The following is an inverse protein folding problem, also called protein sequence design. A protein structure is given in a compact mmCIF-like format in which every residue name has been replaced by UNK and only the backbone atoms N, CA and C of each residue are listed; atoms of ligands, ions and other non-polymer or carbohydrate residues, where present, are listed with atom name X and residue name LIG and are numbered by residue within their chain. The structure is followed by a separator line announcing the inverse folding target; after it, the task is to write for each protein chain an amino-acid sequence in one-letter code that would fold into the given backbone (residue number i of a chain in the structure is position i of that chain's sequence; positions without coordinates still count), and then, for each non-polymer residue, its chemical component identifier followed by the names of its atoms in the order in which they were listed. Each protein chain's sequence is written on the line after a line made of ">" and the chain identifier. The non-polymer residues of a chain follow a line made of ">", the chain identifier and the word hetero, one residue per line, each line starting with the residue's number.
data_IF_889935098799
#
_entry.id   IF_889935098799
#
_cell.length_a   1.000
_cell.length_b   1.000
_cell.length_c   1.000
_cell.angle_alpha   90.00
_cell.angle_beta   90.00
_cell.angle_gamma   90.00
#
_symmetry.space_group_name_H-M   'P 1'
#
loop_
_entity.id
_entity.type
_entity.pdbx_description
1 polymer ?
#
# COMPACT_ATOMS: atom_id res chain seq x y z
N UNK A 1 5.19 -3.41 -26.69
CA UNK A 1 3.89 -3.52 -25.98
C UNK A 1 3.29 -1.92 -25.89
N UNK A 2 2.58 -1.71 -25.51
CA UNK A 2 2.48 0.04 -25.22
C UNK A 2 3.22 -0.21 -23.37
N UNK A 3 2.81 -1.16 -22.75
CA UNK A 3 3.34 -0.98 -21.21
C UNK A 3 4.73 -0.25 -21.42
N UNK A 4 5.86 -0.83 -22.03
CA UNK A 4 7.16 -0.29 -22.32
C UNK A 4 6.94 1.17 -22.92
N UNK A 5 6.17 1.57 -24.10
CA UNK A 5 6.48 2.82 -24.65
C UNK A 5 6.06 3.90 -24.09
N UNK A 6 4.97 3.67 -22.78
CA UNK A 6 4.69 4.62 -21.99
C UNK A 6 5.00 4.36 -20.64
N UNK A 7 5.91 3.19 -20.48
CA UNK A 7 6.26 3.65 -18.61
C UNK A 7 4.93 2.86 -17.88
N UNK A 8 3.85 2.41 -18.19
CA UNK A 8 2.83 2.73 -17.36
C UNK A 8 2.78 1.78 -16.24
N UNK A 9 3.72 0.79 -15.73
CA UNK A 9 4.42 0.29 -14.88
C UNK A 9 5.41 0.58 -14.28
N UNK A 10 4.83 0.58 -12.79
CA UNK A 10 6.34 0.99 -12.05
C UNK A 10 6.71 -0.27 -11.78
N UNK A 11 8.12 -0.09 -10.99
CA UNK A 11 8.81 -1.52 -10.20
C UNK A 11 7.81 -1.75 -9.23
N UNK A 12 6.67 -1.16 -8.85
CA UNK A 12 6.04 -1.86 -7.43
C UNK A 12 5.27 -2.60 -7.89
N UNK A 13 5.23 -2.64 -9.61
CA UNK A 13 3.61 -3.26 -10.24
C UNK A 13 2.74 -2.54 -10.74
N UNK A 14 2.71 -1.19 -9.73
CA UNK A 14 1.14 -0.08 -10.14
C UNK A 14 1.08 0.17 -11.43
N UNK A 15 -0.27 1.07 -12.00
CA UNK A 15 -0.16 1.47 -12.96
C UNK A 15 -0.37 3.08 -12.93
N UNK A 16 0.32 3.68 -13.57
CA UNK A 16 -0.12 5.31 -13.46
C UNK A 16 -1.43 5.68 -14.06
N UNK A 17 -2.70 6.29 -13.55
CA UNK A 17 -3.68 6.65 -14.08
C UNK A 17 -3.73 7.35 -15.30
N UNK A 18 -2.84 8.26 -14.77
CA UNK A 18 -3.13 9.67 -15.49
C UNK A 18 -2.52 9.47 -17.33
N UNK A 19 -1.42 8.57 -17.40
CA UNK A 19 -0.99 7.67 -18.66
C UNK A 19 -1.72 6.44 -18.91
N UNK A 20 -2.70 6.01 -18.25
CA UNK A 20 -3.95 5.31 -18.67
C UNK A 20 -4.56 5.94 -19.11
N UNK A 21 -5.12 6.85 -18.88
CA UNK A 21 -6.50 7.51 -19.67
C UNK A 21 -6.18 8.29 -20.56
N UNK A 22 -4.92 8.01 -21.07
CA UNK A 22 -4.82 8.91 -22.03
C UNK A 22 -4.94 7.72 -23.31
N UNK A 23 -5.08 6.76 -23.14
CA UNK A 23 -5.46 5.53 -23.87
C UNK A 23 -7.21 5.14 -24.43
N UNK A 24 -6.98 4.61 -25.35
CA UNK A 24 -8.70 4.10 -25.15
C UNK A 24 -8.94 3.05 -24.46
N UNK A 25 -10.36 3.62 -24.68
CA UNK A 25 -11.28 2.17 -23.64
C UNK A 25 -10.57 0.77 -23.98
N UNK A 26 -10.66 0.13 -24.84
CA UNK A 26 -10.51 -1.14 -25.51
C UNK A 26 -8.92 -1.56 -25.02
N UNK A 27 -7.93 -0.37 -25.54
CA UNK A 27 -6.51 -0.43 -24.74
C UNK A 27 -6.60 -0.53 -23.22
N UNK A 28 -7.26 0.24 -22.43
CA UNK A 28 -7.41 0.34 -21.34
C UNK A 28 -7.77 -1.05 -21.01
N UNK A 29 -8.51 -1.75 -21.21
CA UNK A 29 -9.33 -3.22 -20.77
C UNK A 29 -8.10 -4.02 -20.90
N UNK A 30 -7.24 -3.75 -22.31
CA UNK A 30 -6.33 -4.70 -22.48
C UNK A 30 -5.36 -5.02 -22.14
N UNK A 31 -4.66 -3.69 -21.18
CA UNK A 31 -3.82 -3.48 -20.04
C UNK A 31 -3.57 -3.79 -19.12
N UNK A 32 -4.63 -3.89 -18.15
CA UNK A 32 -5.57 -4.20 -17.22
C UNK A 32 -5.36 -5.99 -17.16
N UNK A 33 -5.89 -6.05 -18.28
CA UNK A 33 -6.48 -7.74 -18.57
C UNK A 33 -4.95 -8.56 -18.11
N UNK A 34 -3.70 -7.64 -18.81
CA UNK A 34 -2.42 -8.16 -19.20
C UNK A 34 -1.88 -8.04 -18.06
N UNK A 35 -1.62 -7.05 -17.29
CA UNK A 35 -0.72 -6.72 -16.00
C UNK A 35 -1.68 -7.52 -14.83
N UNK A 36 -3.02 -7.90 -14.87
CA UNK A 36 -3.65 -9.19 -13.89
C UNK A 36 -2.85 -10.45 -14.19
N UNK A 37 -3.26 -10.75 -15.20
CA UNK A 37 -2.50 -12.10 -15.86
C UNK A 37 -0.76 -12.14 -15.51
N UNK A 38 -0.35 -10.65 -16.11
CA UNK A 38 1.02 -11.00 -15.20
C UNK A 38 1.29 -11.17 -13.51
N UNK A 39 0.92 -10.42 -12.91
CA UNK A 39 0.72 -10.88 -11.35
C UNK A 39 -0.27 -12.17 -10.78
N UNK A 40 -0.30 -12.63 -11.62
CA UNK A 40 -1.21 -14.41 -11.29
C UNK A 40 -2.54 -13.90 -10.78
N UNK A 41 -3.16 -12.94 -11.05
CA UNK A 41 -4.58 -12.49 -10.17
C UNK A 41 -5.47 -13.29 -11.58
N UNK A 42 -6.73 -14.01 -11.10
CA UNK A 42 -7.80 -14.60 -11.57
C UNK A 42 -8.60 -13.23 -12.52
N UNK A 43 -8.81 -13.86 -13.71
CA UNK A 43 -9.33 -12.57 -14.67
C UNK A 43 -10.45 -12.24 -14.19
N UNK A 44 -11.09 -10.31 -14.47
CA UNK A 44 -11.74 -10.13 -13.62
C UNK A 44 -13.15 -10.44 -14.22
N UNK A 45 -14.30 -10.54 -14.48
CA UNK A 45 -15.79 -10.52 -14.90
C UNK A 45 -15.82 -9.09 -15.73
N UNK A 46 -16.54 -8.99 -16.84
CA UNK A 46 -17.18 -7.47 -17.61
C UNK A 46 -17.72 -6.72 -16.72
N UNK A 47 -18.16 -7.30 -15.48
CA UNK A 47 -18.94 -6.41 -14.60
C UNK A 47 -17.86 -5.63 -13.51
N UNK A 48 -16.59 -6.91 -13.30
CA UNK A 48 -15.66 -6.07 -12.38
C UNK A 48 -14.79 -5.16 -13.53
N UNK A 49 -15.02 -5.37 -14.63
CA UNK A 49 -13.80 -4.83 -15.53
C UNK A 49 -14.47 -3.37 -15.96
N UNK A 50 -15.90 -3.63 -15.73
CA UNK A 50 -16.81 -1.66 -15.96
C UNK A 50 -16.33 -1.17 -14.66
N UNK A 51 -16.50 -1.74 -13.21
CA UNK A 51 -16.04 -1.30 -11.77
C UNK A 51 -14.98 0.03 -12.20
N UNK A 52 -14.01 -1.49 -12.00
CA UNK A 52 -12.35 -0.73 -12.68
C UNK A 52 -12.18 0.76 -13.62
N UNK A 53 -12.99 0.72 -14.54
CA UNK A 53 -13.09 1.80 -15.44
C UNK A 53 -13.98 2.64 -14.82
N UNK A 54 -14.82 2.80 -13.84
CA UNK A 54 -15.68 3.76 -13.08
C UNK A 54 -14.37 3.98 -12.27
N UNK A 55 -13.94 3.17 -11.32
CA UNK A 55 -12.43 3.63 -10.63
C UNK A 55 -11.61 4.56 -11.20
N UNK A 56 -10.98 4.76 -12.33
CA UNK A 56 -10.40 5.23 -13.11
C UNK A 56 -10.64 6.83 -12.87
N UNK A 57 -11.99 7.18 -13.13
CA UNK A 57 -13.02 8.46 -13.40
C UNK A 57 -13.20 9.17 -12.34
N UNK A 58 -13.05 8.11 -10.96
CA UNK A 58 -14.03 8.77 -9.44
C UNK A 58 -12.91 9.64 -9.12
N UNK A 59 -13.78 10.39 -7.98
CA UNK A 59 -13.30 11.49 -6.97
C UNK A 59 -11.98 10.85 -6.70
N UNK A 60 -10.74 11.57 -6.23
CA UNK A 60 -9.45 11.00 -5.10
C UNK A 60 -10.34 11.09 -3.66
N UNK A 61 -10.99 11.66 -3.15
CA UNK A 61 -11.49 11.73 -1.87
C UNK A 61 -12.37 10.73 -1.37
N UNK A 62 -12.85 9.92 -2.58
CA UNK A 62 -13.81 8.75 -2.01
C UNK A 62 -13.11 7.58 -2.10
N UNK A 63 -11.71 7.43 -1.84
CA UNK A 63 -11.00 5.92 -1.45
C UNK A 63 -11.40 5.03 -2.67
N UNK A 64 -11.95 5.08 -3.48
CA UNK A 64 -12.42 4.06 -4.33
C UNK A 64 -12.16 3.04 -4.69
N UNK A 65 -12.33 1.58 -4.58
CA UNK A 65 -12.08 0.19 -4.37
C UNK A 65 -12.87 -0.40 -4.99
N UNK A 66 -12.42 -1.42 -5.68
CA UNK A 66 -13.08 -2.71 -6.41
C UNK A 66 -12.34 -4.06 -6.04
N UNK A 67 -13.25 -5.14 -5.11
CA UNK A 67 -12.64 -6.13 -4.82
C UNK A 67 -13.76 -7.22 -5.23
N UNK A 68 -12.93 -7.92 -5.80
CA UNK A 68 -13.67 -9.27 -6.22
C UNK A 68 -12.98 -10.47 -6.00
N UNK A 69 -13.74 -11.71 -5.17
CA UNK A 69 -12.66 -12.99 -4.19
C UNK A 69 -11.83 -12.28 -3.34
N UNK A 70 -10.70 -13.03 -3.57
CA UNK A 70 -9.81 -12.63 -2.70
C UNK A 70 -8.60 -11.51 -3.21
N UNK A 71 -9.10 -10.48 -4.55
CA UNK A 71 -8.07 -9.45 -5.01
C UNK A 71 -9.01 -8.30 -4.60
N UNK A 72 -8.12 -7.22 -4.78
CA UNK A 72 -8.56 -5.64 -5.05
C UNK A 72 -7.81 -5.02 -5.43
N UNK A 73 -8.55 -4.22 -6.28
CA UNK A 73 -7.85 -2.80 -7.11
C UNK A 73 -8.14 -1.67 -6.38
N UNK A 74 -7.19 -0.96 -6.04
CA UNK A 74 -7.31 0.28 -5.39
C UNK A 74 -6.96 1.94 -5.78
N UNK A 75 -7.31 2.74 -5.41
CA UNK A 75 -6.39 4.04 -6.25
C UNK A 75 -5.95 5.05 -5.09
N UNK A 76 -4.76 5.41 -5.44
CA UNK A 76 -3.93 6.58 -3.82
C UNK A 76 -2.99 7.15 -5.05
N UNK A 77 -2.32 8.57 -4.90
CA UNK A 77 -1.76 9.44 -5.31
C UNK A 77 -1.55 9.30 -6.91
N UNK A 78 -2.78 8.67 -7.94
CA UNK A 78 -2.25 8.53 -9.20
C UNK A 78 -2.07 7.75 -9.76
N UNK A 79 -2.25 6.32 -8.69
CA UNK A 79 -1.60 4.96 -9.43
C UNK A 79 -2.89 3.66 -8.94
N UNK A 80 -3.03 3.34 -9.32
CA UNK A 80 -3.56 1.84 -9.20
C UNK A 80 -2.36 0.64 -8.59
N UNK A 81 -3.46 0.32 -7.40
CA UNK A 81 -2.70 -0.65 -6.48
C UNK A 81 -3.62 -1.90 -6.68
N UNK A 82 -2.77 -3.36 -7.00
CA UNK A 82 -3.27 -4.46 -7.43
C UNK A 82 -2.91 -5.36 -5.94
N UNK A 83 -3.83 -6.07 -5.67
CA UNK A 83 -3.83 -6.79 -3.46
C UNK A 83 -4.40 -7.68 -4.32
N UNK A 84 -3.34 -8.86 -3.59
CA UNK A 84 -3.97 -10.08 -2.56
C UNK A 84 -4.18 -9.87 -1.71
N UNK A 85 -5.49 -10.33 -1.02
CA UNK A 85 -5.63 -10.31 0.38
C UNK A 85 -5.06 -11.45 1.07
N UNK A 86 -4.87 -12.67 0.13
CA UNK A 86 -4.67 -13.83 0.54
C UNK A 86 -2.76 -14.09 0.91
N UNK A 87 -2.27 -13.49 -0.47
CA UNK A 87 -0.63 -13.20 -0.01
C UNK A 87 0.19 -12.43 0.61
N UNK A 88 -1.18 -11.22 1.15
CA UNK A 88 -0.82 -10.20 2.11
C UNK A 88 -0.33 -10.89 3.63
N UNK A 89 -0.79 -12.37 3.66
CA UNK A 89 -0.92 -12.98 5.00
C UNK A 89 0.54 -13.58 4.94
N UNK A 90 1.60 -14.01 3.97
CA UNK A 90 2.74 -14.22 4.29
C UNK A 90 3.83 -13.40 4.48
N UNK A 91 3.77 -11.49 4.85
CA UNK A 91 4.73 -10.96 5.12
C UNK A 91 5.75 -11.07 5.99
N UNK A 92 6.47 -12.55 6.34
CA UNK A 92 6.90 -12.36 7.50
C UNK A 92 9.02 -12.17 7.47
N UNK A 93 8.76 -11.47 6.15
CA UNK A 93 10.47 -10.74 5.88
C UNK A 93 10.52 -9.39 6.13
N UNK A 94 9.84 -9.24 7.41
CA UNK A 94 10.60 -7.71 7.86
C UNK A 94 11.95 -7.72 8.41
N UNK A 95 13.17 -6.91 8.36
CA UNK A 95 14.17 -7.25 8.35
C UNK A 95 14.34 -6.65 10.01
N UNK A 96 13.56 -6.02 10.45
CA UNK A 96 13.46 -5.22 11.79
C UNK A 96 12.63 -6.36 12.99
N UNK A 97 11.68 -7.29 12.11
CA UNK A 97 11.00 -8.62 13.13
C UNK A 97 12.04 -9.30 13.36
N UNK A 98 12.78 -10.07 12.63
CA UNK A 98 13.30 -11.28 12.97
C UNK A 98 14.73 -10.80 14.00
N UNK A 99 15.53 -9.42 13.98
CA UNK A 99 16.08 -8.95 14.83
C UNK A 99 15.60 -8.69 16.02
N UNK A 100 14.54 -7.54 16.34
CA UNK A 100 13.68 -7.03 17.28
C UNK A 100 12.83 -8.22 18.47
N UNK A 101 12.73 -9.14 17.75
CA UNK A 101 11.77 -10.39 18.15
C UNK A 101 13.13 -11.41 18.99
N UNK A 102 13.78 -11.10 18.93
CA UNK A 102 15.28 -11.96 20.06
C UNK A 102 15.38 -10.57 21.05
N UNK A 103 15.04 -9.84 21.47
CA UNK A 103 15.15 -8.81 22.82
C UNK A 103 13.97 -9.46 23.61
N UNK A 104 14.17 -9.13 24.55
CA UNK A 104 13.36 -8.96 25.57
C UNK A 104 12.31 -7.98 25.66
N UNK A 105 11.07 -8.59 26.19
CA UNK A 105 10.14 -6.98 25.98
C UNK A 105 9.40 -6.77 24.66
N UNK A 106 9.81 -7.68 23.59
CA UNK A 106 9.38 -7.59 22.05
C UNK A 106 7.64 -7.45 22.16
N UNK A 107 6.88 -6.38 21.68
CA UNK A 107 5.88 -6.57 21.27
C UNK A 107 5.60 -6.07 19.99
N UNK A 108 4.49 -6.32 19.28
CA UNK A 108 4.13 -6.04 17.69
C UNK A 108 3.02 -5.32 18.24
N UNK A 109 2.60 -4.09 17.53
CA UNK A 109 1.13 -2.84 17.86
C UNK A 109 0.93 -2.67 16.65
N UNK A 110 -0.56 -2.47 16.17
CA UNK A 110 -0.77 -2.40 15.81
C UNK A 110 -1.86 -0.46 15.44
N UNK A 111 -1.45 0.37 14.47
CA UNK A 111 -1.87 1.55 14.54
C UNK A 111 -3.30 1.50 15.48
N UNK A 112 -3.37 2.35 16.46
CA UNK A 112 -4.79 3.06 16.83
C UNK A 112 -5.35 4.75 16.35
N UNK A 113 -6.53 4.60 16.27
CA UNK A 113 -6.21 6.13 15.69
C UNK A 113 -6.85 7.25 17.08
N UNK A 114 -6.14 8.25 16.30
CA UNK A 114 -6.04 9.42 17.43
C UNK A 114 -4.61 9.10 18.40
N UNK A 115 -3.48 7.97 17.46
CA UNK A 115 -2.48 7.54 18.46
C UNK A 115 -1.41 8.97 17.46
N UNK A 116 -0.76 9.15 18.86
CA UNK A 116 0.53 9.84 18.67
C UNK A 116 2.15 9.71 18.99
N UNK A 117 2.66 9.92 18.60
CA UNK A 117 4.18 9.00 18.86
C UNK A 117 5.51 10.07 18.78
N UNK A 118 6.39 9.73 19.42
CA UNK A 118 7.65 11.01 19.28
C UNK A 118 8.30 10.26 18.57
N UNK A 119 8.41 11.06 17.50
CA UNK A 119 9.76 10.58 16.54
C UNK A 119 11.01 11.01 17.06
N UNK A 120 11.91 10.01 16.68
CA UNK A 120 13.53 10.74 17.65
C UNK A 120 14.02 11.91 16.48
N UNK A 121 15.04 12.88 17.02
CA UNK A 121 15.37 13.71 16.47
C UNK A 121 14.28 15.28 16.22
N UNK A 122 12.54 14.67 16.84
CA UNK A 122 11.57 15.65 17.40
C UNK A 122 11.33 16.14 18.80
N UNK A 123 11.58 17.43 19.04
CA UNK A 123 11.19 18.34 20.01
C UNK A 123 9.55 17.39 20.58
N UNK A 124 8.58 17.62 19.69
CA UNK A 124 7.33 17.44 19.77
C UNK A 124 6.28 16.30 19.52
N UNK A 125 5.71 15.39 20.19
CA UNK A 125 4.58 14.55 19.61
C UNK A 125 3.67 14.95 18.29
N UNK A 126 4.03 13.93 17.36
CA UNK A 126 3.06 14.24 16.56
C UNK A 126 2.13 13.17 16.37
N UNK A 127 0.74 13.26 15.61
CA UNK A 127 -0.43 12.52 15.42
C UNK A 127 0.66 11.23 14.32
N UNK A 128 0.41 10.08 14.57
CA UNK A 128 0.79 8.89 13.40
C UNK A 128 0.35 9.42 12.36
N UNK A 129 -1.36 9.50 12.11
CA UNK A 129 -2.21 9.75 11.09
C UNK A 129 -1.34 10.74 9.91
N UNK A 130 -0.20 12.10 11.03
CA UNK A 130 0.59 12.94 10.20
C UNK A 130 1.63 12.43 9.51
N UNK A 131 2.34 11.73 10.46
CA UNK A 131 3.51 10.94 9.83
C UNK A 131 3.01 9.83 8.56
N UNK A 132 2.14 9.24 8.96
CA UNK A 132 1.66 8.17 7.84
C UNK A 132 1.02 8.44 6.47
N UNK A 133 0.93 10.17 6.28
CA UNK A 133 0.62 11.05 5.06
C UNK A 133 1.40 11.46 4.53
N UNK A 134 2.75 11.82 5.63
CA UNK A 134 3.62 12.82 5.03
C UNK A 134 4.41 11.72 4.11
N UNK A 135 4.63 9.91 4.86
CA UNK A 135 5.01 9.03 4.66
C UNK A 135 4.88 8.31 2.87
N UNK A 136 3.34 9.20 2.08
CA UNK A 136 2.86 8.45 1.28
C UNK A 136 2.62 7.14 1.45
N UNK A 137 2.02 6.53 2.83
CA UNK A 137 1.56 5.10 3.21
C UNK A 137 0.10 5.28 2.47
N UNK A 138 -0.42 4.33 2.14
CA UNK A 138 -1.49 3.80 1.28
C UNK A 138 -2.64 3.90 2.46
N UNK A 139 -3.59 4.57 2.59
CA UNK A 139 -4.40 4.41 4.08
C UNK A 139 -4.82 3.18 4.27
N UNK A 140 -5.29 1.91 3.53
CA UNK A 140 -5.51 0.34 4.17
C UNK A 140 -4.18 -0.78 4.72
N UNK A 141 -2.75 0.26 4.12
CA UNK A 141 -1.14 -0.41 4.36
C UNK A 141 -1.21 -0.19 6.06
N UNK A 142 -1.87 1.58 6.38
CA UNK A 142 -1.31 2.14 7.43
C UNK A 142 -2.44 1.25 8.82
N UNK A 143 -3.78 0.42 8.20
CA UNK A 143 -4.24 -0.17 9.66
C UNK A 143 -3.36 -1.21 9.65
N UNK A 144 -2.85 -2.39 8.88
CA UNK A 144 -2.34 -3.96 9.12
C UNK A 144 -0.46 -3.01 9.37
N UNK A 145 -0.16 -2.01 9.04
CA UNK A 145 1.16 -1.64 9.66
C UNK A 145 1.73 -2.23 11.14
N UNK A 146 2.66 -2.97 10.86
CA UNK A 146 3.32 -3.62 11.93
C UNK A 146 4.12 -2.33 12.70
N UNK A 147 3.87 -1.97 14.16
CA UNK A 147 4.86 -1.26 14.51
C UNK A 147 5.38 -2.27 16.25
N UNK A 148 6.96 -2.20 15.84
CA UNK A 148 7.65 -3.02 16.69
C UNK A 148 7.90 -2.30 17.72
N UNK A 149 7.91 -3.04 19.34
CA UNK A 149 7.76 -2.16 20.22
C UNK A 149 8.81 -2.68 21.05
N UNK A 150 9.79 -2.20 22.00
CA UNK A 150 10.61 -2.93 23.38
C UNK A 150 10.58 -1.84 24.77
N UNK A 151 9.91 -2.26 25.78
CA UNK A 151 9.87 -2.22 26.77
C UNK A 151 8.59 -0.48 26.57
N UNK A 152 7.50 -0.83 25.95
CA UNK A 152 6.79 0.16 25.41
C UNK A 152 7.42 1.04 24.31
N UNK A 153 8.54 1.13 24.42
CA UNK A 153 9.19 2.03 23.29
C UNK A 153 9.16 1.94 21.38
N UNK A 154 8.38 2.13 20.65
CA UNK A 154 8.87 2.07 19.28
C UNK A 154 9.86 2.43 18.93
N UNK A 155 10.10 1.39 18.30
CA UNK A 155 11.66 0.69 17.83
C UNK A 155 11.63 0.55 15.94
N UNK A 156 10.83 0.59 15.70
CA UNK A 156 10.65 0.42 14.01
C UNK A 156 9.05 -0.07 13.19
N UNK A 157 9.07 0.85 12.71
CA UNK A 157 7.89 0.42 11.63
C UNK A 157 8.20 -0.69 10.24
N UNK A 158 7.47 -1.10 9.88
CA UNK A 158 7.56 -2.37 8.88
C UNK A 158 8.09 -1.38 7.24
N UNK A 159 7.08 -0.26 7.17
CA UNK A 159 7.66 0.75 6.36
C UNK A 159 8.57 1.95 6.49
N UNK A 160 8.67 2.29 7.55
CA UNK A 160 9.53 3.65 7.84
C UNK A 160 10.64 3.51 8.28
N UNK A 161 11.12 2.36 8.61
CA UNK A 161 12.24 1.66 9.14
C UNK A 161 12.30 1.99 10.95
N UNK A 162 13.61 1.97 11.06
CA UNK A 162 13.79 1.79 12.66
C UNK A 162 13.44 3.65 13.13
N UNK A 163 12.88 3.72 14.22
CA UNK A 163 13.02 5.45 15.09
C UNK A 163 14.10 5.27 15.41
N UNK A 164 15.48 5.47 15.38
CA UNK A 164 16.56 5.85 15.63
C UNK A 164 16.63 6.61 16.88
N UNK A 165 16.50 6.20 18.19
CA UNK A 165 17.08 7.21 19.03
C UNK A 165 18.26 7.59 19.26
N UNK A 166 18.46 8.44 18.52
CA UNK A 166 19.99 9.35 19.10
C UNK A 166 20.30 9.05 20.54
N UNK A 167 21.18 7.72 20.97
CA UNK A 167 21.52 7.72 22.23
C UNK A 167 22.45 9.15 22.45
#
# INVERSE_FOLDING_TARGET
>A
IDIQAHQLINLNHQINIQKLTQLDTLRIKNIIRYHLSSLEFLAPSDKVMKQILDLLSAKEDANPLVSWDQFEIRRFQGQLYFIDNKANQNEDFCPYHAELKKLPNFSIRYRTEGQRIKLPGKKHSQSLKKILQEANIPPWERSSLKMYYIKDELRAMERLGRMEHSD
#
